data_IF_780019448075
#
_entry.id   IF_780019448075
#
_cell.length_a   1.000
_cell.length_b   1.000
_cell.length_c   1.000
_cell.angle_alpha   90.00
_cell.angle_beta   90.00
_cell.angle_gamma   90.00
#
_symmetry.space_group_name_H-M   'P 1'
#
loop_
_entity.id
_entity.type
_entity.pdbx_description
1 polymer ?
#
# COMPACT_ATOMS: atom_id res chain seq x y z
N UNK A 1 -5.24 6.73 -63.51
CA UNK A 1 -4.87 6.04 -61.70
C UNK A 1 -5.73 7.13 -60.96
N UNK A 2 -6.38 6.08 -60.58
CA UNK A 2 -7.73 7.17 -59.64
C UNK A 2 -7.16 7.66 -58.45
N UNK A 3 -7.37 8.56 -57.95
CA UNK A 3 -7.01 9.66 -56.50
C UNK A 3 -7.59 9.00 -55.13
N UNK A 4 -7.41 8.11 -54.20
CA UNK A 4 -7.52 7.92 -53.26
C UNK A 4 -8.08 9.09 -52.23
N UNK A 5 -9.26 9.41 -51.74
CA UNK A 5 -9.89 10.46 -50.56
C UNK A 5 -8.90 9.53 -49.31
N UNK A 6 -8.96 10.08 -48.76
CA UNK A 6 -7.79 9.58 -47.39
C UNK A 6 -9.89 10.30 -46.06
N UNK A 7 -10.58 9.60 -45.65
CA UNK A 7 -11.66 9.31 -45.09
C UNK A 7 -10.95 10.44 -43.61
N UNK A 8 -11.54 11.17 -42.76
CA UNK A 8 -10.75 11.73 -41.53
C UNK A 8 -11.95 10.46 -40.91
N UNK A 9 -11.48 9.61 -40.14
CA UNK A 9 -12.25 9.18 -38.95
C UNK A 9 -11.99 10.07 -38.12
N UNK A 10 -12.75 10.80 -37.26
CA UNK A 10 -12.76 11.31 -36.51
C UNK A 10 -13.67 10.82 -35.19
N UNK A 11 -13.43 10.06 -34.43
CA UNK A 11 -13.79 9.47 -33.07
C UNK A 11 -12.51 8.84 -32.07
N UNK A 12 -12.49 10.02 -31.11
CA UNK A 12 -12.36 9.60 -29.66
C UNK A 12 -12.84 8.36 -29.56
N UNK A 13 -12.63 7.14 -29.11
CA UNK A 13 -13.32 6.15 -28.06
C UNK A 13 -14.02 6.67 -26.84
N UNK A 14 -15.40 6.64 -26.83
CA UNK A 14 -16.34 6.54 -25.26
C UNK A 14 -15.11 6.03 -24.25
N UNK A 15 -14.86 7.17 -23.36
CA UNK A 15 -14.20 6.57 -22.09
C UNK A 15 -15.27 5.62 -21.53
N UNK A 16 -14.23 4.47 -21.00
CA UNK A 16 -14.97 3.14 -20.49
C UNK A 16 -15.58 3.26 -19.00
N UNK A 17 -16.88 3.06 -18.96
CA UNK A 17 -18.16 3.37 -17.63
C UNK A 17 -17.39 2.25 -16.83
N UNK A 18 -16.76 2.91 -16.02
CA UNK A 18 -16.76 2.52 -14.68
C UNK A 18 -17.60 1.76 -14.30
N UNK A 19 -18.22 0.78 -13.63
CA UNK A 19 -19.11 0.05 -12.71
C UNK A 19 -19.08 1.29 -11.09
N UNK A 20 -19.80 2.12 -10.65
CA UNK A 20 -20.08 2.14 -9.93
C UNK A 20 -19.92 1.93 -8.84
N UNK A 21 -18.99 2.58 -7.75
CA UNK A 21 -18.19 1.41 -6.82
C UNK A 21 -19.55 1.01 -5.43
N UNK A 22 -19.23 -0.02 -5.53
CA UNK A 22 -20.11 -0.86 -4.07
C UNK A 22 -19.30 -0.72 -3.17
N UNK A 23 -20.02 0.49 -2.30
CA UNK A 23 -19.04 0.35 -0.96
C UNK A 23 -19.18 -0.79 -0.35
N UNK A 24 -18.18 -1.53 -0.10
CA UNK A 24 -18.28 -2.68 0.96
C UNK A 24 -18.04 -1.95 2.15
N UNK A 25 -18.93 -1.45 2.66
CA UNK A 25 -18.53 -1.10 4.22
C UNK A 25 -19.83 -1.51 4.93
N UNK A 26 -19.74 -2.54 5.76
CA UNK A 26 -20.52 -3.40 6.39
C UNK A 26 -21.85 -2.70 7.17
N UNK A 27 -22.46 -2.73 6.65
CA UNK A 27 -23.96 -2.17 7.46
C UNK A 27 -23.50 -1.94 8.93
N UNK A 28 -23.09 -2.47 9.87
CA UNK A 28 -22.52 -2.53 11.35
C UNK A 28 -21.58 -1.27 11.64
N UNK A 29 -20.77 -0.43 10.26
CA UNK A 29 -20.14 0.75 10.37
C UNK A 29 -20.81 1.79 9.96
N UNK A 30 -22.01 1.77 9.66
CA UNK A 30 -22.59 3.08 9.32
C UNK A 30 -24.01 3.23 10.34
N UNK A 31 -23.78 4.35 11.06
CA UNK A 31 -24.43 4.69 11.91
C UNK A 31 -25.86 4.79 11.16
N UNK A 32 -26.80 4.45 11.37
CA UNK A 32 -28.20 4.63 11.32
C UNK A 32 -28.93 6.07 12.15
N UNK A 33 -28.00 7.20 11.32
CA UNK A 33 -28.96 8.43 11.83
C UNK A 33 -30.22 8.70 11.74
N UNK A 34 -31.55 8.32 12.73
CA UNK A 34 -32.37 8.63 12.66
C UNK A 34 -33.18 10.03 12.57
N UNK A 35 -33.66 10.26 11.20
CA UNK A 35 -34.21 11.41 11.08
C UNK A 35 -35.42 11.58 11.52
N UNK A 36 -35.20 11.89 12.89
CA UNK A 36 -36.96 12.44 13.34
C UNK A 36 -36.49 12.40 15.05
N UNK A 37 -35.45 11.38 15.40
CA UNK A 37 -36.13 11.00 17.20
C UNK A 37 -35.71 11.81 17.69
N UNK A 38 -35.36 13.35 17.80
CA UNK A 38 -34.96 14.36 18.45
C UNK A 38 -36.48 15.39 18.58
N UNK A 39 -37.47 14.68 17.85
CA UNK A 39 -38.27 15.69 18.13
C UNK A 39 -39.57 15.34 19.72
N UNK A 40 -39.11 14.60 20.00
CA UNK A 40 -39.82 14.63 22.02
C UNK A 40 -38.63 14.95 23.20
N UNK A 41 -37.09 15.56 22.23
CA UNK A 41 -36.25 16.28 23.17
C UNK A 41 -36.90 17.78 23.49
N UNK A 42 -36.45 17.74 24.99
CA UNK A 42 -36.62 19.00 25.41
C UNK A 42 -35.65 19.81 24.79
N UNK A 43 -36.00 21.34 23.89
CA UNK A 43 -35.33 21.96 23.57
C UNK A 43 -33.75 22.33 24.79
N UNK A 44 -33.71 22.19 25.57
CA UNK A 44 -33.14 22.35 26.74
C UNK A 44 -31.48 21.40 26.74
N UNK A 45 -32.52 20.22 26.37
CA UNK A 45 -31.70 18.73 26.71
C UNK A 45 -30.49 19.10 25.01
N UNK A 46 -31.29 19.52 23.83
CA UNK A 46 -30.11 19.68 22.48
C UNK A 46 -29.59 20.77 22.65
N UNK A 47 -29.81 21.80 23.60
CA UNK A 47 -28.60 22.97 23.63
C UNK A 47 -27.69 22.28 24.48
N UNK A 48 -27.56 21.77 25.86
CA UNK A 48 -26.55 21.23 26.99
C UNK A 48 -25.45 20.33 25.96
N UNK A 49 -26.33 19.29 24.95
CA UNK A 49 -25.39 18.40 24.21
C UNK A 49 -24.62 18.75 23.67
N UNK A 50 -24.96 19.81 22.51
CA UNK A 50 -24.79 20.35 21.42
C UNK A 50 -23.63 21.38 22.29
N UNK A 51 -23.40 22.08 23.20
CA UNK A 51 -22.38 22.38 24.11
C UNK A 51 -21.07 21.75 24.30
N UNK A 52 -20.98 20.57 23.97
CA UNK A 52 -20.12 19.67 24.31
C UNK A 52 -19.25 19.16 23.27
N UNK A 53 -20.02 19.42 22.67
CA UNK A 53 -19.37 18.76 20.36
C UNK A 53 -19.15 20.18 20.01
N UNK A 54 -19.23 21.25 20.35
CA UNK A 54 -18.77 22.66 19.61
C UNK A 54 -17.30 22.72 20.07
N UNK A 55 -16.33 22.97 18.95
CA UNK A 55 -14.58 23.39 19.24
C UNK A 55 -14.75 24.35 20.06
N UNK A 56 -13.92 24.57 20.94
CA UNK A 56 -14.16 25.76 21.96
C UNK A 56 -13.42 27.00 20.72
N UNK A 57 -14.12 28.22 21.38
CA UNK A 57 -14.30 29.32 20.66
C UNK A 57 -12.95 29.84 20.53
N UNK A 58 -11.65 29.44 20.36
CA UNK A 58 -10.69 29.59 20.42
C UNK A 58 -10.38 30.77 19.40
N UNK A 59 -9.48 31.92 20.34
CA UNK A 59 -8.98 33.08 19.51
C UNK A 59 -7.84 32.85 18.24
N UNK A 60 -7.95 33.33 17.55
CA UNK A 60 -6.95 32.88 16.20
C UNK A 60 -5.45 32.62 16.87
N UNK A 61 -5.64 33.41 17.98
CA UNK A 61 -3.87 33.57 18.15
C UNK A 61 -3.67 32.40 18.77
N UNK A 62 -4.60 31.48 19.65
CA UNK A 62 -4.74 30.14 20.09
C UNK A 62 -4.69 29.16 19.60
N UNK A 63 -5.71 29.49 17.97
CA UNK A 63 -5.48 28.20 17.08
C UNK A 63 -4.35 28.14 16.52
N UNK A 64 -3.21 29.46 16.92
CA UNK A 64 -2.16 29.20 15.98
C UNK A 64 -1.42 28.78 16.93
N UNK A 65 -1.10 29.24 17.90
CA UNK A 65 0.09 28.32 19.49
C UNK A 65 -0.59 26.97 19.42
N UNK A 66 -1.74 26.43 19.62
CA UNK A 66 -1.67 24.69 19.52
C UNK A 66 -1.80 24.07 18.21
N UNK A 67 -1.19 24.78 16.42
CA UNK A 67 -0.80 24.56 16.05
C UNK A 67 0.45 24.79 15.57
N UNK A 68 1.44 25.45 16.24
CA UNK A 68 3.08 25.73 16.70
C UNK A 68 3.45 24.25 17.40
N UNK A 69 2.71 24.31 18.83
CA UNK A 69 3.27 22.79 19.76
C UNK A 69 2.96 22.05 19.48
N UNK A 70 1.74 21.29 18.29
CA UNK A 70 1.50 20.67 17.64
C UNK A 70 2.48 20.02 16.54
N UNK A 71 3.08 21.20 15.67
CA UNK A 71 4.34 21.16 15.12
C UNK A 71 5.52 20.65 15.35
N UNK A 72 5.90 21.26 16.83
CA UNK A 72 6.84 21.23 17.61
C UNK A 72 6.98 19.98 18.22
N UNK A 73 6.01 19.08 18.83
CA UNK A 73 5.47 17.70 19.14
C UNK A 73 5.88 16.82 18.44
N UNK A 74 5.20 16.89 17.05
CA UNK A 74 5.46 15.76 15.90
C UNK A 74 7.22 16.03 15.50
N UNK A 75 7.60 17.27 15.14
CA UNK A 75 8.83 17.45 14.53
C UNK A 75 9.67 16.32 16.15
N UNK A 76 9.92 16.52 17.15
CA UNK A 76 10.34 16.41 18.48
C UNK A 76 10.38 14.72 18.22
N UNK A 77 8.80 14.06 17.97
CA UNK A 77 8.33 12.83 18.09
C UNK A 77 8.94 12.25 16.50
N UNK A 78 9.04 12.92 15.46
CA UNK A 78 9.59 12.56 14.41
C UNK A 78 11.04 12.50 14.29
N UNK A 79 11.95 12.95 14.87
CA UNK A 79 13.30 12.98 15.38
C UNK A 79 13.78 11.48 15.93
N UNK A 80 13.47 10.58 15.29
CA UNK A 80 13.90 9.44 16.03
C UNK A 80 15.37 9.59 16.07
N UNK A 81 16.21 9.11 16.65
CA UNK A 81 17.83 9.44 16.66
C UNK A 81 18.42 8.73 15.58
N UNK A 82 17.94 7.42 14.98
CA UNK A 82 18.04 6.35 14.37
C UNK A 82 17.13 6.38 12.97
N UNK A 83 17.95 5.97 12.12
CA UNK A 83 17.52 5.87 10.18
C UNK A 83 16.63 5.04 10.28
N UNK A 84 15.69 5.36 9.02
CA UNK A 84 14.86 4.46 8.95
C UNK A 84 14.81 3.27 8.44
N UNK A 85 15.94 2.75 8.53
CA UNK A 85 16.24 1.09 8.47
C UNK A 85 16.49 0.54 9.87
N UNK A 86 16.59 1.32 10.53
CA UNK A 86 17.02 0.76 12.07
C UNK A 86 15.32 0.86 12.99
N UNK A 87 14.49 1.59 12.57
CA UNK A 87 13.03 1.21 13.02
C UNK A 87 12.39 0.47 12.29
N UNK A 88 12.63 0.15 11.02
CA UNK A 88 12.10 -1.22 10.13
C UNK A 88 12.94 -2.55 10.72
N UNK A 89 14.32 -2.42 10.91
CA UNK A 89 14.65 -3.51 12.09
C UNK A 89 14.42 -3.75 13.32
N UNK A 90 13.76 -2.81 14.41
CA UNK A 90 13.29 -2.73 15.24
C UNK A 90 12.06 -3.90 15.14
N UNK A 91 10.70 -3.25 14.27
CA UNK A 91 9.72 -3.78 13.73
C UNK A 91 9.94 -5.01 13.28
N UNK A 92 10.82 -5.11 12.60
CA UNK A 92 10.99 -6.61 12.34
C UNK A 92 11.34 -7.81 13.55
N UNK A 93 12.26 -6.77 14.38
CA UNK A 93 12.56 -8.34 15.52
C UNK A 93 11.74 -7.89 16.48
N UNK A 94 10.68 -7.38 16.44
CA UNK A 94 9.54 -7.16 17.74
C UNK A 94 8.72 -8.15 16.93
N UNK A 95 8.40 -7.84 15.57
CA UNK A 95 7.31 -9.11 15.33
C UNK A 95 8.12 -10.44 15.27
N UNK A 96 9.24 -10.68 14.71
CA UNK A 96 10.09 -11.94 15.42
C UNK A 96 9.95 -12.29 16.59
N UNK A 97 9.97 -11.48 17.49
CA UNK A 97 9.55 -11.70 18.80
C UNK A 97 8.18 -12.19 18.84
N UNK A 98 7.46 -11.65 18.50
CA UNK A 98 5.97 -11.93 18.99
C UNK A 98 5.42 -13.32 18.15
N UNK A 99 5.74 -13.31 17.06
CA UNK A 99 5.55 -14.73 16.14
C UNK A 99 6.46 -15.89 15.99
N UNK A 100 7.31 -15.63 17.10
CA UNK A 100 8.28 -16.53 17.01
C UNK A 100 8.57 -17.60 18.15
N UNK A 101 7.46 -17.46 19.24
CA UNK A 101 7.00 -18.08 20.13
C UNK A 101 7.68 -18.08 21.66
N UNK A 102 8.38 -16.42 21.63
CA UNK A 102 9.33 -15.64 22.94
C UNK A 102 7.93 -15.30 23.79
N UNK A 103 6.38 -16.05 23.85
CA UNK A 103 5.66 -15.88 25.02
C UNK A 103 6.04 -16.38 26.10
N UNK A 104 7.49 -16.99 26.48
CA UNK A 104 7.71 -17.20 28.07
C UNK A 104 8.30 -15.79 28.74
N UNK A 105 8.52 -14.80 27.86
CA UNK A 105 8.48 -13.64 28.41
C UNK A 105 7.40 -12.83 28.93
N UNK A 106 6.20 -12.94 27.84
CA UNK A 106 5.33 -12.74 28.50
C UNK A 106 4.41 -13.37 29.61
N UNK A 107 4.62 -14.55 29.18
CA UNK A 107 4.02 -15.98 30.42
C UNK A 107 4.95 -15.61 31.81
N UNK A 108 5.77 -15.36 32.26
CA UNK A 108 7.04 -15.19 33.17
C UNK A 108 6.21 -13.51 33.70
N UNK A 109 6.13 -12.65 33.06
CA UNK A 109 5.69 -11.53 33.28
C UNK A 109 4.11 -11.56 33.97
N UNK A 110 3.30 -12.38 33.45
CA UNK A 110 1.57 -12.28 33.57
C UNK A 110 1.95 -13.25 35.05
N UNK A 111 2.91 -14.33 35.11
CA UNK A 111 3.07 -15.05 36.73
C UNK A 111 3.79 -14.37 37.42
N UNK A 112 4.51 -13.47 37.07
CA UNK A 112 4.94 -12.44 38.02
C UNK A 112 3.56 -11.35 38.98
N UNK A 113 2.72 -11.20 37.75
CA UNK A 113 1.51 -10.41 38.36
C UNK A 113 0.34 -11.51 38.94
N UNK A 114 0.18 -12.74 38.43
CA UNK A 114 -0.60 -13.62 39.33
C UNK A 114 -0.16 -13.88 40.24
N UNK A 115 1.39 -14.10 40.62
CA UNK A 115 1.71 -13.86 41.95
C UNK A 115 1.30 -13.07 42.94
N UNK A 116 0.82 -11.55 42.69
CA UNK A 116 0.28 -10.82 43.69
C UNK A 116 -1.31 -10.92 42.96
N UNK A 117 -1.88 -11.69 42.71
CA UNK A 117 -3.50 -11.71 42.03
C UNK A 117 -3.96 -12.77 42.52
N UNK A 118 -3.49 -13.54 43.89
CA UNK A 118 -4.84 -14.18 44.22
C UNK A 118 -5.75 -13.79 44.97
N UNK A 119 -6.53 -13.64 44.06
CA UNK A 119 -7.91 -13.33 44.84
C UNK A 119 -8.94 -12.78 43.11
N UNK A 120 -9.31 -14.49 42.80
CA UNK A 120 -10.86 -14.57 41.81
C UNK A 120 -11.00 -15.01 40.89
N UNK A 121 -11.78 -16.68 40.34
CA UNK A 121 -13.13 -16.84 40.09
C UNK A 121 -12.62 -17.31 38.66
N UNK A 122 -11.92 -18.73 38.41
CA UNK A 122 -12.77 -19.71 37.37
C UNK A 122 -13.41 -19.07 36.16
N UNK A 123 -13.31 -19.45 35.06
CA UNK A 123 -14.03 -20.38 34.29
C UNK A 123 -13.56 -21.12 33.02
N UNK A 124 -14.51 -21.80 32.32
CA UNK A 124 -13.61 -23.28 31.22
C UNK A 124 -13.72 -22.56 30.09
N UNK A 125 -12.80 -23.49 28.96
CA UNK A 125 -12.42 -23.30 27.42
C UNK A 125 -13.19 -23.89 26.60
N UNK A 126 -13.61 -23.32 25.03
CA UNK A 126 -14.12 -24.17 23.94
C UNK A 126 -13.52 -23.56 22.52
N UNK A 127 -12.90 -24.37 22.03
CA UNK A 127 -13.09 -25.44 20.60
C UNK A 127 -12.33 -23.98 19.30
N UNK A 128 -11.25 -24.85 18.87
CA UNK A 128 -11.37 -25.76 17.77
C UNK A 128 -11.86 -24.50 16.24
N UNK A 129 -10.77 -24.28 15.32
CA UNK A 129 -10.90 -24.20 13.62
C UNK A 129 -11.82 -24.12 13.20
N UNK A 130 -12.24 -23.32 12.01
CA UNK A 130 -11.55 -24.00 10.78
C UNK A 130 -10.78 -23.01 10.20
N UNK A 131 -9.72 -22.99 9.41
CA UNK A 131 -8.66 -22.87 8.39
C UNK A 131 -9.63 -21.84 6.86
N UNK A 132 -9.66 -20.86 6.85
CA UNK A 132 -10.07 -20.30 5.13
C UNK A 132 -8.78 -20.12 4.44
N UNK A 133 -8.54 -21.03 3.87
CA UNK A 133 -6.80 -20.94 2.49
C UNK A 133 -8.15 -20.07 1.45
N UNK A 134 -8.14 -19.21 1.39
CA UNK A 134 -8.16 -18.75 -0.23
C UNK A 134 -7.33 -17.41 -0.53
N UNK A 135 -7.13 -17.55 -1.96
CA UNK A 135 -6.60 -16.87 -2.86
C UNK A 135 -5.60 -16.49 -3.07
N UNK A 136 -4.35 -17.00 -3.20
CA UNK A 136 -2.94 -16.73 -3.84
C UNK A 136 -3.28 -16.58 -5.03
N UNK A 137 -3.67 -14.83 -5.38
CA UNK A 137 -4.15 -14.39 -6.63
C UNK A 137 -2.73 -14.68 -7.68
N UNK A 138 -2.73 -15.41 -8.14
CA UNK A 138 -1.30 -15.40 -9.06
C UNK A 138 -1.56 -13.94 -9.98
N UNK A 139 -0.48 -13.50 -9.38
CA UNK A 139 0.16 -12.12 -11.01
C UNK A 139 0.85 -13.08 -11.87
N UNK A 140 -0.17 -12.42 -13.13
CA UNK A 140 -0.13 -12.51 -14.27
C UNK A 140 1.49 -12.51 -14.54
N UNK A 141 2.05 -13.44 -15.02
CA UNK A 141 3.53 -13.21 -15.01
C UNK A 141 3.20 -12.59 -16.58
N UNK A 142 3.77 -11.62 -16.54
CA UNK A 142 4.07 -11.10 -17.32
C UNK A 142 4.98 -11.66 -18.64
N UNK A 143 4.17 -11.85 -19.96
CA UNK A 143 4.60 -11.71 -21.15
C UNK A 143 6.42 -11.46 -21.07
N UNK A 144 7.04 -12.86 -22.23
CA UNK A 144 8.38 -11.92 -22.67
C UNK A 144 8.20 -10.76 -23.32
N UNK A 145 8.72 -9.77 -23.24
CA UNK A 145 8.57 -8.31 -24.27
C UNK A 145 7.46 -7.62 -23.77
N UNK A 146 6.80 -7.68 -23.16
CA UNK A 146 5.82 -6.62 -22.79
C UNK A 146 6.86 -5.59 -21.86
N UNK A 147 6.79 -4.51 -22.23
CA UNK A 147 7.43 -3.01 -22.02
C UNK A 147 5.84 -2.52 -21.47
N UNK A 148 5.44 -2.20 -20.52
CA UNK A 148 4.49 -1.05 -19.69
C UNK A 148 3.31 -0.96 -20.31
N UNK A 149 2.50 -1.77 -19.41
CA UNK A 149 1.45 -1.16 -19.78
C UNK A 149 0.49 -0.08 -19.17
N UNK A 150 0.76 0.60 -20.51
CA UNK A 150 0.23 2.41 -21.04
C UNK A 150 1.65 2.78 -21.42
N UNK A 151 1.01 4.35 -21.83
CA UNK A 151 2.38 5.57 -21.96
C UNK A 151 2.74 6.29 -20.83
N UNK A 152 2.69 5.46 -19.07
CA UNK A 152 3.11 6.01 -18.31
C UNK A 152 3.01 5.08 -17.12
N UNK A 153 3.08 3.93 -16.76
CA UNK A 153 3.68 2.85 -15.86
C UNK A 153 4.93 2.40 -16.19
N UNK A 154 5.47 2.77 -15.34
CA UNK A 154 7.09 2.60 -15.51
C UNK A 154 7.08 0.93 -15.44
N UNK A 155 8.25 0.40 -15.04
CA UNK A 155 8.47 -1.01 -15.21
C UNK A 155 8.29 -1.06 -13.18
N UNK A 156 7.78 -2.20 -12.30
CA UNK A 156 8.56 -2.43 -11.18
C UNK A 156 9.44 -2.36 -10.54
N UNK A 157 9.72 -1.80 -9.46
CA UNK A 157 10.87 -2.00 -8.93
C UNK A 157 11.61 -3.43 -8.84
N UNK A 158 11.17 -4.81 -9.19
CA UNK A 158 12.02 -5.87 -8.52
C UNK A 158 11.60 -6.32 -10.78
N UNK A 159 11.08 -5.84 -11.52
CA UNK A 159 11.41 -5.93 -12.65
C UNK A 159 12.27 -5.36 -13.04
N UNK A 160 12.30 -4.00 -12.79
CA UNK A 160 13.46 -3.03 -13.30
C UNK A 160 15.11 -3.75 -12.33
N UNK A 161 15.01 -3.98 -11.39
CA UNK A 161 16.27 -5.48 -11.04
C UNK A 161 16.73 -6.07 -11.47
N UNK A 162 15.90 -7.24 -11.94
CA UNK A 162 15.92 -8.01 -12.74
C UNK A 162 16.69 -7.77 -14.15
N UNK A 163 15.68 -6.61 -14.78
CA UNK A 163 16.16 -6.18 -16.09
C UNK A 163 17.67 -5.84 -15.98
N UNK A 164 18.11 -4.98 -14.82
CA UNK A 164 19.38 -4.85 -14.52
C UNK A 164 20.69 -5.74 -14.25
N UNK A 165 19.90 -6.54 -13.72
CA UNK A 165 20.35 -8.40 -13.48
C UNK A 165 20.95 -9.00 -14.35
N UNK A 166 19.81 -8.95 -15.67
CA UNK A 166 20.12 -9.48 -16.44
C UNK A 166 21.36 -9.04 -17.98
N UNK A 167 20.63 -7.27 -18.15
CA UNK A 167 21.76 -6.70 -18.48
C UNK A 167 23.31 -6.48 -18.14
N UNK A 168 23.43 -6.84 -16.58
CA UNK A 168 25.31 -6.95 -16.05
C UNK A 168 25.50 -8.19 -16.76
N UNK A 169 24.73 -9.07 -16.65
CA UNK A 169 25.13 -10.60 -17.63
C UNK A 169 25.35 -10.79 -19.07
N UNK A 170 24.31 -9.85 -19.55
CA UNK A 170 24.73 -9.58 -21.21
C UNK A 170 25.41 -8.51 -21.50
N UNK A 171 26.27 -7.83 -20.95
CA UNK A 171 26.75 -6.78 -21.18
C UNK A 171 28.56 -7.09 -21.66
N UNK A 172 28.87 -7.96 -20.99
CA UNK A 172 30.81 -8.85 -20.81
C UNK A 172 30.36 -9.48 -21.98
N UNK A 173 29.37 -10.09 -22.48
CA UNK A 173 29.17 -11.17 -23.65
C UNK A 173 29.23 -10.21 -24.85
N UNK A 174 28.45 -9.06 -24.75
CA UNK A 174 28.36 -8.29 -26.44
C UNK A 174 29.51 -7.83 -26.63
N UNK A 175 30.28 -7.26 -25.55
CA UNK A 175 32.19 -6.78 -25.32
C UNK A 175 32.93 -7.94 -25.74
N UNK A 176 32.72 -9.60 -25.67
CA UNK A 176 33.28 -10.56 -25.86
C UNK A 176 33.63 -10.85 -26.97
N UNK A 177 32.10 -10.12 -27.57
CA UNK A 177 32.23 -10.71 -29.26
C UNK A 177 33.22 -9.33 -30.31
N UNK A 178 34.23 -10.06 -31.24
CA UNK A 178 34.99 -9.75 -32.03
C UNK A 178 34.31 -8.54 -33.26
N UNK A 179 32.94 -8.91 -33.40
CA UNK A 179 32.82 -8.46 -34.67
C UNK A 179 31.58 -6.75 -34.09
N UNK A 180 31.58 -7.10 -32.78
CA UNK A 180 31.05 -6.12 -31.82
C UNK A 180 31.77 -4.60 -31.99
N UNK A 181 33.08 -5.02 -31.25
CA UNK A 181 33.92 -3.99 -31.24
C UNK A 181 34.45 -3.35 -32.25
N UNK A 182 34.56 -4.22 -33.73
CA UNK A 182 35.20 -3.63 -35.07
C UNK A 182 34.12 -2.76 -35.55
N UNK A 183 32.62 -3.32 -35.37
CA UNK A 183 31.78 -2.49 -36.20
C UNK A 183 30.43 -2.90 -35.71
N UNK A 184 29.93 -1.93 -34.53
CA UNK A 184 28.49 -2.35 -33.48
C UNK A 184 27.26 -2.03 -34.31
N UNK A 185 27.50 -0.79 -35.24
CA UNK A 185 26.79 -0.61 -36.32
C UNK A 185 26.17 -2.05 -36.77
N UNK A 186 26.75 -2.39 -37.84
CA UNK A 186 26.77 -3.06 -38.31
C UNK A 186 26.12 -4.58 -37.69
N UNK A 187 27.00 -5.47 -36.54
CA UNK A 187 26.18 -5.59 -35.81
C UNK A 187 25.11 -6.19 -35.11
N UNK A 188 24.70 -4.66 -35.50
CA UNK A 188 23.24 -4.74 -34.37
C UNK A 188 22.36 -4.72 -35.75
N UNK A 189 22.77 -4.79 -36.96
CA UNK A 189 21.76 -4.56 -38.51
C UNK A 189 21.87 -6.00 -39.08
N UNK A 190 22.82 -6.85 -38.58
CA UNK A 190 23.18 -8.58 -38.88
C UNK A 190 21.86 -8.95 -38.38
N UNK A 191 21.88 -8.51 -36.95
CA UNK A 191 21.33 -9.43 -35.54
C UNK A 191 19.82 -8.78 -36.16
N UNK A 192 19.68 -7.68 -36.28
CA UNK A 192 18.47 -7.48 -36.33
C UNK A 192 17.36 -8.15 -37.77
N UNK A 193 18.45 -7.89 -38.75
CA UNK A 193 18.08 -9.08 -39.80
C UNK A 193 17.53 -10.21 -39.83
N UNK A 194 18.23 -10.67 -38.83
CA UNK A 194 18.30 -12.64 -38.68
C UNK A 194 17.47 -12.62 -37.68
N UNK A 195 16.78 -11.91 -37.00
CA UNK A 195 15.82 -11.88 -35.95
C UNK A 195 14.26 -11.43 -36.36
N UNK A 196 14.53 -10.45 -36.86
CA UNK A 196 12.79 -10.02 -37.66
C UNK A 196 12.79 -10.69 -38.74
N UNK A 197 13.45 -11.21 -39.53
CA UNK A 197 13.15 -12.27 -41.30
C UNK A 197 12.40 -13.52 -40.60
N UNK A 198 12.49 -13.43 -39.73
CA UNK A 198 11.71 -15.21 -39.23
C UNK A 198 10.26 -15.01 -38.57
N UNK A 199 9.67 -14.02 -38.73
CA UNK A 199 8.41 -13.61 -38.23
C UNK A 199 7.28 -13.04 -39.35
#
# INVERSE_FOLDING_TARGET
MPKDRRKRVGGHEPSVKIAKRQFAVQENAVEQVEIGGAIEQSATDLLVSADHDNPPNLKKKEKQQLKREALLQRLETSHSPYSKSHSRRLKRKAKEQLAGGDLDAIQMALAAVDDDQDASESLQPQDSTPVTQEGSAKKPKAKPGQIGEGKGATLSKAQRKRALELEKLRHPLILANPEYSSNPFQTIRTHAQNTLLQH
#
